data_IF_227055806029
#
_entry.id   IF_227055806029
#
_cell.length_a   1.000
_cell.length_b   1.000
_cell.length_c   1.000
_cell.angle_alpha   90.00
_cell.angle_beta   90.00
_cell.angle_gamma   90.00
#
_symmetry.space_group_name_H-M   'P 1'
#
loop_
_entity.id
_entity.type
_entity.pdbx_description
1 polymer ?
#
# COMPACT_ATOMS: atom_id res chain seq x y z
N UNK A 1 5.96 -18.80 -25.66
CA UNK A 1 4.87 -17.36 -25.96
C UNK A 1 4.87 -16.11 -25.31
N UNK A 2 5.64 -16.31 -23.93
CA UNK A 2 5.33 -15.01 -23.07
C UNK A 2 6.64 -14.50 -23.40
N UNK A 3 7.94 -14.74 -23.92
CA UNK A 3 9.51 -14.42 -23.98
C UNK A 3 9.28 -13.56 -25.48
N UNK A 4 8.66 -13.60 -26.52
CA UNK A 4 8.32 -12.78 -27.23
C UNK A 4 7.44 -11.40 -27.09
N UNK A 5 7.01 -11.31 -26.45
CA UNK A 5 6.03 -10.07 -26.10
C UNK A 5 7.18 -9.56 -25.18
N UNK A 6 8.18 -9.73 -24.15
CA UNK A 6 9.44 -8.72 -23.62
C UNK A 6 10.35 -8.41 -24.28
N UNK A 7 10.60 -9.12 -25.33
CA UNK A 7 11.55 -8.99 -26.82
C UNK A 7 11.36 -7.90 -27.78
N UNK A 8 9.73 -7.96 -27.80
CA UNK A 8 9.39 -6.92 -28.53
C UNK A 8 9.26 -5.35 -28.34
N UNK A 9 9.30 -5.71 -26.69
CA UNK A 9 9.12 -4.32 -26.42
C UNK A 9 10.46 -3.73 -25.53
N UNK A 10 11.58 -4.66 -25.91
CA UNK A 10 13.07 -3.97 -25.32
C UNK A 10 13.71 -3.18 -26.96
N UNK A 11 12.94 -3.59 -28.21
CA UNK A 11 13.01 -3.19 -29.37
C UNK A 11 12.25 -1.68 -29.83
N UNK A 12 11.52 -1.52 -28.80
CA UNK A 12 10.98 -0.17 -28.93
C UNK A 12 11.62 0.94 -28.01
N UNK A 13 12.07 1.88 -28.32
CA UNK A 13 12.45 3.24 -27.92
C UNK A 13 12.59 3.39 -26.18
N UNK A 14 11.29 2.70 -26.08
CA UNK A 14 11.05 3.37 -24.49
C UNK A 14 12.29 2.93 -23.20
N UNK A 15 12.84 3.70 -22.72
CA UNK A 15 13.50 3.77 -21.39
C UNK A 15 13.36 2.75 -20.79
N UNK A 16 14.11 1.97 -20.10
CA UNK A 16 13.75 0.96 -19.35
C UNK A 16 12.32 1.66 -17.79
N UNK A 17 13.35 3.03 -17.49
CA UNK A 17 12.57 3.72 -16.45
C UNK A 17 10.79 4.19 -16.86
N UNK A 18 10.60 4.27 -18.24
CA UNK A 18 9.60 4.74 -18.79
C UNK A 18 8.67 3.73 -18.62
N UNK A 19 9.40 2.18 -18.86
CA UNK A 19 8.35 1.13 -18.73
C UNK A 19 8.18 1.15 -17.35
N UNK A 20 8.87 1.13 -16.55
CA UNK A 20 8.52 0.80 -14.88
C UNK A 20 7.64 1.95 -14.47
N UNK A 21 7.81 3.09 -14.23
CA UNK A 21 6.36 4.17 -14.19
C UNK A 21 5.46 3.72 -14.32
N UNK A 22 5.41 3.37 -16.03
CA UNK A 22 4.21 2.90 -16.37
C UNK A 22 3.40 2.04 -15.56
N UNK A 23 3.81 1.11 -15.63
CA UNK A 23 3.37 -0.67 -14.74
C UNK A 23 3.46 0.11 -13.23
N UNK A 24 4.20 0.84 -12.25
CA UNK A 24 3.51 1.17 -11.54
C UNK A 24 2.20 2.03 -10.92
N UNK A 25 2.33 3.15 -12.40
CA UNK A 25 1.20 4.17 -12.08
C UNK A 25 -0.02 3.01 -12.48
N UNK A 26 -0.02 2.32 -13.57
CA UNK A 26 -0.90 1.45 -13.51
C UNK A 26 -1.35 0.44 -12.41
N UNK A 27 -0.38 0.16 -11.68
CA UNK A 27 -1.05 -0.65 -10.53
C UNK A 27 -1.32 0.26 -9.21
N UNK A 28 -0.99 1.45 -9.35
CA UNK A 28 -1.58 2.40 -8.28
C UNK A 28 -2.57 3.24 -8.59
N UNK A 29 -3.31 3.22 -10.04
CA UNK A 29 -4.72 3.45 -10.29
C UNK A 29 -5.46 2.32 -10.05
N UNK A 30 -5.25 1.05 -9.96
CA UNK A 30 -6.03 0.04 -9.48
C UNK A 30 -5.88 0.06 -8.03
N UNK A 31 -5.02 0.10 -7.61
CA UNK A 31 -5.03 0.20 -5.55
C UNK A 31 -6.25 1.16 -5.48
N UNK A 32 -6.42 2.59 -6.01
CA UNK A 32 -6.82 3.82 -5.55
C UNK A 32 -8.53 2.98 -6.16
N UNK A 33 -8.63 2.31 -7.47
CA UNK A 33 -10.21 1.66 -7.64
C UNK A 33 -10.69 0.57 -6.72
N UNK A 34 -9.77 -0.24 -6.23
CA UNK A 34 -9.91 -0.79 -5.29
C UNK A 34 -10.58 -0.29 -3.94
N UNK A 35 -9.50 0.73 -3.24
CA UNK A 35 -10.15 1.39 -2.21
C UNK A 35 -11.61 2.45 -2.46
N UNK A 36 -11.57 3.17 -3.41
CA UNK A 36 -13.15 3.57 -3.82
C UNK A 36 -14.17 2.62 -3.73
N UNK A 37 -14.25 1.18 -4.57
CA UNK A 37 -15.03 0.27 -4.52
C UNK A 37 -15.20 -0.11 -2.90
N UNK A 38 -14.34 -0.20 -2.39
CA UNK A 38 -14.07 -0.86 -0.94
C UNK A 38 -15.24 0.27 0.03
N UNK A 39 -14.81 1.21 -0.43
CA UNK A 39 -15.27 2.40 0.24
C UNK A 39 -16.71 2.39 0.42
N UNK A 40 -17.44 2.38 -1.27
CA UNK A 40 -18.18 2.35 -2.12
C UNK A 40 -19.20 1.20 -1.22
N UNK A 41 -19.15 0.16 -1.49
CA UNK A 41 -19.68 -1.33 -0.41
C UNK A 41 -19.91 -0.93 0.93
N UNK A 42 -19.48 -0.03 1.57
CA UNK A 42 -19.16 0.32 2.92
C UNK A 42 -20.22 1.34 2.89
N UNK A 43 -20.48 2.33 2.04
CA UNK A 43 -21.76 3.47 2.60
C UNK A 43 -23.18 2.53 1.42
N UNK A 44 -23.16 2.37 1.02
CA UNK A 44 -24.29 1.24 0.47
C UNK A 44 -24.70 0.25 0.92
N UNK A 45 -23.78 -0.67 1.56
CA UNK A 45 -24.32 -1.67 2.07
C UNK A 45 -24.51 -1.46 3.22
N UNK A 46 -23.28 -0.89 4.29
CA UNK A 46 -23.22 -0.95 5.66
C UNK A 46 -23.79 0.86 6.23
N UNK A 47 -23.93 1.87 5.62
CA UNK A 47 -24.44 2.87 5.69
C UNK A 47 -23.52 3.84 6.45
N UNK A 48 -22.03 3.51 6.30
CA UNK A 48 -21.14 4.04 6.58
C UNK A 48 -20.88 5.39 6.26
N UNK A 49 -20.73 6.68 7.00
CA UNK A 49 -20.35 8.13 6.98
C UNK A 49 -19.12 7.93 6.94
N UNK A 50 -18.58 8.62 5.89
CA UNK A 50 -17.01 8.44 4.96
C UNK A 50 -16.26 9.70 5.89
N UNK A 51 -17.11 10.61 6.74
CA UNK A 51 -16.19 11.84 7.65
C UNK A 51 -15.57 12.72 6.54
N UNK A 52 -14.53 13.31 6.55
CA UNK A 52 -13.93 14.40 6.01
C UNK A 52 -13.38 13.76 4.51
N UNK A 53 -13.75 13.99 3.38
CA UNK A 53 -13.80 13.43 2.18
C UNK A 53 -12.41 13.91 1.95
N UNK A 54 -11.89 15.11 1.91
CA UNK A 54 -10.28 15.57 1.46
C UNK A 54 -9.37 14.88 2.22
N UNK A 55 -9.59 14.31 3.64
CA UNK A 55 -9.04 13.69 4.39
C UNK A 55 -8.82 12.51 4.23
N UNK A 56 -10.41 11.51 3.64
CA UNK A 56 -10.05 10.44 3.64
C UNK A 56 -9.22 10.34 2.10
N UNK A 57 -9.21 11.00 1.23
CA UNK A 57 -8.80 10.92 -0.21
C UNK A 57 -7.02 11.35 0.25
N UNK A 58 -6.41 12.05 0.37
CA UNK A 58 -5.09 12.17 1.25
C UNK A 58 -4.52 10.98 1.83
N UNK A 59 -5.49 10.02 2.69
CA UNK A 59 -5.04 8.82 3.35
C UNK A 59 -5.11 8.15 2.66
N UNK A 60 -5.93 7.86 1.56
CA UNK A 60 -5.84 6.58 0.42
C UNK A 60 -4.77 6.88 -0.49
N UNK A 61 -4.76 7.74 -1.05
CA UNK A 61 -3.16 8.37 -1.77
C UNK A 61 -2.14 7.79 -1.26
N UNK A 62 -1.91 8.09 0.23
CA UNK A 62 -0.60 7.72 0.71
C UNK A 62 -0.55 6.39 0.80
N UNK A 63 -1.96 5.47 1.19
CA UNK A 63 -1.71 3.90 1.85
C UNK A 63 -1.72 3.39 -0.14
N UNK A 64 -2.21 4.05 -1.06
CA UNK A 64 -1.57 3.45 -2.45
C UNK A 64 -0.37 3.42 -2.80
N UNK A 65 0.14 4.52 -2.43
CA UNK A 65 1.49 4.95 -3.24
C UNK A 65 2.86 3.52 -2.01
N UNK A 66 1.98 3.67 -0.78
CA UNK A 66 3.17 2.42 0.67
C UNK A 66 2.55 0.85 -0.43
N UNK A 67 1.53 0.84 -0.57
CA UNK A 67 0.98 -0.72 -1.48
C UNK A 67 1.72 -0.56 -2.83
N UNK A 68 1.90 0.09 -3.21
CA UNK A 68 2.76 -0.12 -4.54
C UNK A 68 4.05 -0.67 -4.11
N UNK A 69 4.82 0.57 -2.87
CA UNK A 69 6.11 0.63 -2.73
C UNK A 69 6.77 -1.23 -2.34
N UNK A 70 5.36 -1.35 -1.33
CA UNK A 70 5.81 -2.52 -0.87
C UNK A 70 5.39 -3.79 -1.87
N UNK A 71 4.86 -3.83 -2.85
CA UNK A 71 4.34 -4.37 -3.82
C UNK A 71 5.67 -4.37 -5.18
N UNK A 72 6.12 -3.45 -4.93
CA UNK A 72 7.81 -3.31 -6.07
C UNK A 72 8.83 -4.38 -5.47
N UNK A 73 8.96 -3.89 -3.68
CA UNK A 73 9.84 -4.72 -3.05
C UNK A 73 9.96 -5.84 -2.87
N UNK A 74 8.67 -6.40 -3.14
CA UNK A 74 8.24 -7.89 -2.71
C UNK A 74 8.74 -8.67 -4.27
N UNK A 75 8.30 -8.02 -5.43
CA UNK A 75 8.72 -8.43 -6.29
C UNK A 75 10.36 -8.23 -6.66
N UNK A 76 11.18 -7.12 -6.22
CA UNK A 76 12.65 -6.72 -6.33
C UNK A 76 13.34 -8.26 -5.52
N UNK A 77 12.93 -8.97 -4.43
CA UNK A 77 13.05 -9.66 -3.43
C UNK A 77 13.07 -11.09 -4.20
N UNK A 78 11.79 -11.00 -5.56
CA UNK A 78 11.61 -12.72 -6.02
C UNK A 78 12.37 -12.96 -7.05
N UNK A 79 12.34 -14.09 -7.13
CA UNK A 79 12.81 -14.76 -8.35
C UNK A 79 11.91 -15.69 -9.32
N UNK A 80 11.03 -15.29 -8.82
CA UNK A 80 9.92 -16.50 -9.35
C UNK A 80 8.29 -16.29 -9.15
N UNK A 81 7.66 -16.25 -10.06
CA UNK A 81 6.19 -15.78 -10.40
C UNK A 81 5.53 -16.14 -8.42
N UNK A 82 5.62 -17.66 -8.39
CA UNK A 82 5.33 -18.36 -7.05
C UNK A 82 5.89 -17.93 -5.48
N UNK A 83 7.37 -17.07 -5.85
CA UNK A 83 7.81 -16.44 -4.57
C UNK A 83 7.58 -15.33 -4.38
N UNK A 84 6.85 -14.38 -5.63
CA UNK A 84 5.77 -12.92 -5.57
C UNK A 84 4.91 -13.53 -5.25
N UNK A 85 3.93 -14.40 -5.19
CA UNK A 85 2.58 -14.64 -4.84
C UNK A 85 2.99 -15.25 -3.35
N UNK A 86 3.62 -16.12 -2.76
CA UNK A 86 3.81 -17.03 -1.43
C UNK A 86 4.46 -15.49 -0.44
N UNK A 87 5.57 -14.55 -1.09
CA UNK A 87 5.90 -13.56 0.14
C UNK A 87 4.79 -12.69 0.11
N UNK A 88 4.19 -12.31 -0.92
CA UNK A 88 2.97 -11.28 -1.00
C UNK A 88 2.18 -11.61 0.09
N UNK A 89 1.30 -13.07 0.12
CA UNK A 89 0.44 -13.51 0.96
C UNK A 89 1.22 -13.61 1.96
N UNK A 90 2.51 -13.83 2.33
CA UNK A 90 2.84 -13.71 4.37
C UNK A 90 3.04 -12.37 4.59
N UNK A 91 3.76 -11.53 3.86
CA UNK A 91 3.37 -10.45 3.82
C UNK A 91 2.15 -9.56 4.40
N UNK A 92 1.27 -9.71 3.80
CA UNK A 92 -0.32 -8.98 3.99
C UNK A 92 -0.60 -9.79 5.27
N UNK A 93 -0.56 -11.03 5.67
CA UNK A 93 -1.13 -11.10 6.95
C UNK A 93 -0.56 -11.32 8.00
N UNK A 94 0.93 -11.28 8.03
CA UNK A 94 1.83 -10.41 9.35
C UNK A 94 1.88 -9.31 9.56
N UNK A 95 1.99 -8.47 8.70
CA UNK A 95 1.44 -7.41 8.94
C UNK A 95 0.14 -6.68 8.59
N UNK A 96 -1.08 -7.29 8.33
CA UNK A 96 -2.18 -6.49 8.88
C UNK A 96 -2.54 -7.53 10.13
N UNK A 97 -1.98 -8.57 10.79
CA UNK A 97 -1.95 -8.93 11.98
C UNK A 97 -1.17 -8.40 13.76
N UNK A 98 -0.58 -7.61 12.69
CA UNK A 98 0.76 -6.80 13.60
C UNK A 98 -0.19 -5.36 13.51
N UNK A 99 -0.62 -5.02 12.25
CA UNK A 99 -1.22 -3.66 12.52
C UNK A 99 -2.10 -3.24 13.08
N UNK A 100 -2.87 -4.07 13.10
CA UNK A 100 -4.39 -4.22 14.36
C UNK A 100 -5.96 -4.63 13.51
N UNK A 101 -5.82 -5.01 12.23
CA UNK A 101 -6.76 -5.39 11.37
C UNK A 101 -7.28 -6.55 11.58
N UNK A 102 -6.51 -7.64 12.13
CA UNK A 102 -7.25 -8.95 12.33
C UNK A 102 -7.02 -8.81 14.08
N UNK A 103 -6.51 -8.07 15.06
CA UNK A 103 -6.89 -7.99 16.45
C UNK A 103 -6.53 -6.62 16.87
N UNK A 104 -8.05 -6.14 17.08
CA UNK A 104 -8.02 -4.24 17.33
C UNK A 104 -6.93 -4.60 18.84
N UNK A 105 -5.96 -2.97 18.15
CA UNK A 105 -4.99 -2.53 19.36
C UNK A 105 -5.83 -2.41 20.84
N UNK A 106 -6.89 -2.31 20.93
CA UNK A 106 -6.68 -2.10 22.18
C UNK A 106 -6.83 -3.56 23.35
N UNK A 107 -6.57 -4.34 22.55
CA UNK A 107 -6.61 -5.53 23.61
C UNK A 107 -5.41 -6.12 23.08
N UNK A 108 -4.60 -5.54 22.47
CA UNK A 108 -2.96 -6.24 22.06
C UNK A 108 -2.46 -5.60 23.30
N UNK A 109 -0.82 -7.00 23.59
CA UNK A 109 -0.28 -6.56 24.73
C UNK A 109 0.68 -5.45 24.43
N UNK A 110 1.09 -4.86 25.26
CA UNK A 110 1.82 -3.64 25.20
C UNK A 110 3.23 -3.65 23.93
N UNK A 111 3.90 -4.46 24.05
CA UNK A 111 4.90 -5.45 23.05
C UNK A 111 4.32 -5.29 21.56
N UNK A 112 3.31 -5.58 21.25
CA UNK A 112 2.51 -5.60 20.05
C UNK A 112 2.09 -4.29 19.30
N UNK A 113 1.66 -3.46 20.72
CA UNK A 113 1.32 -2.45 20.26
C UNK A 113 2.38 -1.41 19.67
N UNK A 114 3.56 -1.81 20.42
CA UNK A 114 4.86 -1.52 20.27
C UNK A 114 5.09 -1.79 18.57
N UNK A 115 5.20 -2.95 18.20
CA UNK A 115 5.57 -3.68 17.00
C UNK A 115 4.09 -3.50 15.79
N UNK A 116 3.27 -2.79 16.06
CA UNK A 116 2.46 -2.51 15.63
C UNK A 116 2.77 -0.96 14.56
N UNK A 117 3.22 -0.24 15.23
CA UNK A 117 3.70 1.21 15.05
C UNK A 117 5.16 1.33 13.58
N UNK A 118 5.69 -0.14 13.83
CA UNK A 118 6.87 -0.72 12.57
C UNK A 118 5.72 -1.04 11.14
N UNK A 119 4.60 -0.91 10.93
CA UNK A 119 3.67 -1.61 9.97
C UNK A 119 2.76 -0.42 9.25
N UNK A 120 2.81 -0.58 8.32
CA UNK A 120 1.93 0.74 7.50
C UNK A 120 0.40 0.39 7.54
N UNK A 121 0.17 -0.94 8.33
CA UNK A 121 -1.18 -1.07 8.34
C UNK A 121 -1.82 -0.18 9.74
N UNK A 122 -1.06 -0.25 10.94
CA UNK A 122 -1.81 0.31 11.80
C UNK A 122 -1.72 2.19 11.51
N UNK A 123 -0.87 2.68 10.84
CA UNK A 123 -0.89 4.19 10.53
C UNK A 123 -2.13 4.49 9.89
N UNK A 124 -2.62 3.29 8.57
CA UNK A 124 -3.77 2.98 7.62
C UNK A 124 -4.89 3.24 8.33
N UNK A 125 -4.93 2.24 9.53
CA UNK A 125 -5.78 2.03 10.13
C UNK A 125 -6.44 2.90 11.07
N UNK A 126 -5.46 3.86 11.79
CA UNK A 126 -5.38 4.93 12.45
C UNK A 126 -6.39 5.84 11.84
N UNK A 127 -5.18 6.56 10.66
CA UNK A 127 -5.89 7.88 9.79
C UNK A 127 -7.22 7.48 9.20
N UNK A 128 -7.82 5.90 9.15
CA UNK A 128 -9.46 6.02 8.47
C UNK A 128 -9.97 5.95 9.90
N UNK A 129 -9.52 5.66 10.96
CA UNK A 129 -10.30 5.50 12.08
C UNK A 129 -10.62 6.83 13.04
N UNK A 130 -9.73 7.93 12.89
CA UNK A 130 -9.58 9.08 13.03
C UNK A 130 -10.52 10.19 12.09
N UNK A 131 -10.39 9.60 10.94
CA UNK A 131 -11.49 10.82 9.87
C UNK A 131 -12.72 10.22 9.87
N UNK A 132 -13.54 8.42 10.15
CA UNK A 132 -14.50 8.03 10.08
C UNK A 132 -15.44 8.02 11.29
N UNK A 133 -14.49 7.59 12.29
CA UNK A 133 -15.12 7.56 13.68
C UNK A 133 -15.31 9.27 14.19
N UNK A 134 -13.90 9.69 14.36
CA UNK A 134 -13.35 10.84 15.08
C UNK A 134 -14.20 12.24 14.26
N UNK A 135 -14.26 12.23 12.62
CA UNK A 135 -14.65 13.29 11.52
C UNK A 135 -13.31 13.99 11.55
N UNK A 136 -12.05 13.68 12.05
CA UNK A 136 -10.67 15.10 12.16
C UNK A 136 -10.88 15.05 10.56
N UNK A 137 -10.52 16.20 10.77
CA UNK A 137 -9.86 16.69 9.13
C UNK A 137 -8.46 15.99 8.87
N UNK A 138 -8.34 17.34 7.37
CA UNK A 138 -7.27 16.92 6.88
C UNK A 138 -5.45 17.40 7.89
N UNK A 139 -5.94 18.43 8.76
CA UNK A 139 -4.56 18.73 9.55
C UNK A 139 -4.56 17.60 10.84
N UNK A 140 -4.97 16.67 11.06
CA UNK A 140 -4.77 15.95 12.03
C UNK A 140 -4.30 14.60 12.08
N UNK A 141 -4.83 14.52 10.33
CA UNK A 141 -4.44 13.46 9.96
C UNK A 141 -2.75 13.19 8.98
N UNK A 142 -2.50 14.25 9.30
CA UNK A 142 -0.54 14.28 8.57
C UNK A 142 -0.10 13.65 9.24
N UNK A 143 0.36 13.36 10.38
CA UNK A 143 1.47 12.43 11.13
C UNK A 143 0.85 10.83 10.32
N UNK A 144 0.03 10.50 10.53
CA UNK A 144 -0.67 9.33 9.81
C UNK A 144 0.12 9.38 7.94
N UNK A 145 -0.46 10.64 7.72
CA UNK A 145 0.02 10.31 6.12
C UNK A 145 1.50 10.70 6.39
N UNK A 146 1.98 11.41 6.92
CA UNK A 146 3.42 11.66 6.50
C UNK A 146 3.88 9.98 6.46
N UNK A 147 3.71 9.25 7.86
CA UNK A 147 4.82 8.10 8.15
C UNK A 147 4.39 7.00 6.87
N UNK A 148 3.16 6.91 6.63
CA UNK A 148 2.84 6.30 5.46
C UNK A 148 3.17 6.63 3.88
N UNK A 149 3.94 7.89 3.58
CA UNK A 149 4.67 8.37 2.53
C UNK A 149 6.30 8.24 2.80
N UNK A 150 6.61 7.83 4.26
CA UNK A 150 7.84 7.42 4.69
C UNK A 150 7.72 5.85 4.19
N UNK A 151 7.20 5.64 4.34
CA UNK A 151 7.21 3.70 4.38
C UNK A 151 6.95 3.69 2.92
N UNK A 152 6.44 4.13 2.14
CA UNK A 152 6.48 4.56 0.40
C UNK A 152 7.89 4.49 0.30
N UNK A 153 8.02 5.53 0.63
CA UNK A 153 9.50 6.22 -0.02
C UNK A 153 10.50 4.72 0.61
N UNK A 154 10.69 4.33 1.88
CA UNK A 154 11.56 3.70 2.33
C UNK A 154 11.55 2.28 1.12
N UNK A 155 10.15 2.05 1.14
CA UNK A 155 10.21 0.53 0.15
C UNK A 155 10.65 0.97 -1.40
N UNK A 156 10.36 1.88 -2.03
CA UNK A 156 10.51 2.31 -3.50
C UNK A 156 12.11 2.00 -3.46
N UNK A 157 13.16 3.09 -2.35
CA UNK A 157 14.37 3.31 -2.36
C UNK A 157 14.75 1.55 -2.12
N UNK A 158 14.32 0.80 -1.41
CA UNK A 158 15.01 -0.36 -0.70
C UNK A 158 15.03 -1.35 -2.67
N UNK A 159 13.63 -1.53 -3.23
CA UNK A 159 13.01 -2.15 -4.14
C UNK A 159 14.02 -1.59 -5.17
N UNK A 160 14.30 -0.69 -5.58
CA UNK A 160 15.23 0.32 -7.03
C UNK A 160 16.87 0.02 -6.62
N UNK A 161 17.30 -0.16 -5.52
CA UNK A 161 18.55 -0.36 -4.89
C UNK A 161 19.11 -1.73 -5.01
N UNK A 162 17.69 -2.74 -4.78
CA UNK A 162 17.74 -4.43 -5.39
C UNK A 162 17.55 -3.99 -6.67
N UNK A 163 16.93 -3.55 -7.26
CA UNK A 163 16.73 -3.92 -8.85
C UNK A 163 17.60 -3.93 -9.55
N UNK A 164 17.88 -5.09 -9.68
CA UNK A 164 19.56 -5.35 -10.74
C UNK A 164 18.65 -5.16 -12.49
N UNK A 165 18.91 -4.70 -13.35
CA UNK A 165 18.16 -4.60 -14.58
C UNK A 165 19.69 -5.67 -15.11
N UNK A 166 19.77 -6.69 -15.16
CA UNK A 166 20.70 -7.42 -15.70
C UNK A 166 19.88 -7.84 -17.09
#
# INVERSE_FOLDING_TARGET
>A
KKDCKFQRILTATLSKTAFLIGILLGFYIVNLIHIALMFSVGVMVFGIKLGHLPALVIVSLALAATANGLGLLVAALSKTEAQVNSLSVLLAFTLSALGGMMVPTFIMPDLMKTLSLFTPHAWALAGYHDIIIRGLGVQQILSETGVLLGFASFFFIIALWRFRFD
#
